data_IF_330183012455
#
_entry.id   IF_330183012455
#
_cell.length_a   1.000
_cell.length_b   1.000
_cell.length_c   1.000
_cell.angle_alpha   90.00
_cell.angle_beta   90.00
_cell.angle_gamma   90.00
#
_symmetry.space_group_name_H-M   'P 1'
#
loop_
_entity.id
_entity.type
_entity.pdbx_description
1 polymer ?
#
# COMPACT_ATOMS: atom_id res chain seq x y z
N UNK A 1 16.46 -30.89 -25.94
CA UNK A 1 15.31 -31.20 -26.41
C UNK A 1 14.32 -30.00 -26.08
N UNK A 2 13.75 -29.91 -27.65
CA UNK A 2 13.02 -28.65 -27.55
C UNK A 2 11.29 -29.15 -27.20
N UNK A 3 10.83 -28.22 -26.21
CA UNK A 3 8.83 -28.18 -27.04
C UNK A 3 8.59 -27.31 -25.05
N UNK A 4 8.99 -26.28 -24.89
CA UNK A 4 8.33 -25.29 -24.03
C UNK A 4 7.85 -24.59 -24.47
N UNK A 5 6.53 -23.79 -25.37
CA UNK A 5 5.86 -23.04 -26.42
C UNK A 5 4.75 -22.96 -25.19
N UNK A 6 5.06 -21.44 -23.94
CA UNK A 6 3.73 -21.15 -23.64
C UNK A 6 4.41 -19.77 -24.05
N UNK A 7 2.76 -19.84 -25.20
CA UNK A 7 2.41 -18.94 -25.09
C UNK A 7 1.45 -18.29 -24.31
N UNK A 8 2.13 -16.83 -23.63
CA UNK A 8 1.24 -15.88 -23.12
C UNK A 8 0.94 -14.22 -23.52
N UNK A 9 0.07 -14.28 -24.54
CA UNK A 9 0.07 -12.61 -25.30
C UNK A 9 0.20 -11.88 -24.23
N UNK A 10 1.09 -11.12 -25.00
CA UNK A 10 1.75 -10.02 -24.71
C UNK A 10 0.55 -8.58 -24.24
N UNK A 11 0.65 -7.98 -23.02
CA UNK A 11 0.39 -6.37 -23.13
C UNK A 11 1.49 -5.60 -22.45
N UNK A 12 2.14 -4.83 -23.85
CA UNK A 12 3.15 -3.88 -23.16
C UNK A 12 2.03 -2.60 -22.58
N UNK A 13 3.03 -2.31 -21.59
CA UNK A 13 2.48 -1.20 -20.50
C UNK A 13 3.15 -0.09 -21.13
N UNK A 14 2.71 1.18 -21.17
CA UNK A 14 3.33 1.97 -21.88
C UNK A 14 3.31 3.19 -21.21
N UNK A 15 4.19 3.59 -19.84
CA UNK A 15 4.02 4.72 -18.61
C UNK A 15 3.79 5.75 -18.50
N UNK A 16 4.01 7.16 -20.15
CA UNK A 16 3.64 7.70 -20.38
C UNK A 16 2.71 8.31 -20.74
N UNK A 17 1.53 7.48 -20.92
CA UNK A 17 0.36 7.91 -21.24
C UNK A 17 -1.03 7.26 -20.14
N UNK A 18 -0.74 5.69 -19.49
CA UNK A 18 -1.73 5.55 -18.63
C UNK A 18 -2.46 4.58 -19.20
N UNK A 19 -2.32 4.10 -20.17
CA UNK A 19 -3.18 3.19 -21.55
C UNK A 19 -2.88 2.26 -21.48
N UNK A 20 -3.57 1.26 -21.81
CA UNK A 20 -3.92 -0.01 -22.49
C UNK A 20 -4.11 0.31 -24.01
N UNK A 21 -3.13 -0.70 -25.27
CA UNK A 21 -2.96 -0.20 -26.43
C UNK A 21 -4.32 -0.96 -27.53
N UNK A 22 -4.77 -1.92 -27.04
CA UNK A 22 -6.17 -2.57 -27.54
C UNK A 22 -7.35 -2.37 -27.11
N UNK A 23 -8.08 -2.65 -28.28
CA UNK A 23 -9.61 -1.98 -27.98
C UNK A 23 -10.00 -3.87 -27.68
N UNK A 24 -11.53 -3.40 -26.37
CA UNK A 24 -12.15 -4.84 -26.31
C UNK A 24 -13.54 -5.09 -27.11
N UNK A 25 -13.42 -6.45 -28.12
CA UNK A 25 -14.58 -6.81 -28.53
C UNK A 25 -15.56 -6.87 -27.15
N UNK A 26 -16.77 -6.39 -27.51
CA UNK A 26 -18.35 -7.18 -27.07
C UNK A 26 -18.37 -6.84 -25.77
N UNK A 27 -19.59 -6.35 -25.12
CA UNK A 27 -20.60 -6.12 -26.36
C UNK A 27 -21.92 -5.92 -25.01
N UNK A 28 -22.89 -4.33 -25.70
CA UNK A 28 -23.54 -4.38 -24.97
C UNK A 28 -24.76 -4.90 -24.44
N UNK A 29 -25.45 -4.87 -23.08
CA UNK A 29 -27.06 -5.33 -22.97
C UNK A 29 -27.03 -5.17 -21.81
N UNK A 30 -27.66 -4.50 -20.25
CA UNK A 30 -28.21 -3.36 -20.75
C UNK A 30 -28.64 -3.25 -19.15
N UNK A 31 -28.66 -1.81 -18.09
CA UNK A 31 -29.48 -0.97 -18.64
C UNK A 31 -30.24 0.04 -16.86
N UNK A 32 -29.53 1.13 -16.49
CA UNK A 32 -30.31 1.70 -15.58
C UNK A 32 -31.03 1.68 -14.26
N UNK A 33 -29.98 1.97 -13.55
CA UNK A 33 -30.92 2.81 -12.46
C UNK A 33 -29.68 3.44 -11.75
N UNK A 34 -29.05 4.99 -11.38
CA UNK A 34 -28.11 5.74 -10.99
C UNK A 34 -28.13 5.99 -9.83
N UNK A 35 -28.72 5.88 -8.89
CA UNK A 35 -29.12 6.55 -7.70
C UNK A 35 -29.66 5.78 -6.75
N UNK A 36 -28.86 4.77 -6.27
CA UNK A 36 -28.85 3.98 -4.38
C UNK A 36 -27.68 3.31 -4.44
N UNK A 37 -27.76 4.39 -2.85
CA UNK A 37 -26.54 4.03 -1.74
C UNK A 37 -27.10 2.87 -1.03
N UNK A 38 -26.41 1.81 -0.25
CA UNK A 38 -26.54 0.86 0.62
C UNK A 38 -26.98 -0.27 0.23
N UNK A 39 -26.95 -1.35 1.11
CA UNK A 39 -26.11 -2.08 1.59
C UNK A 39 -25.28 -3.65 1.59
N UNK A 40 -24.26 -3.96 1.45
CA UNK A 40 -23.65 -5.18 1.35
C UNK A 40 -24.24 -6.46 0.76
N UNK A 41 -23.47 -7.64 0.54
CA UNK A 41 -22.36 -7.71 0.20
C UNK A 41 -22.37 -9.24 -0.77
N UNK A 42 -22.13 -8.77 -2.33
CA UNK A 42 -22.30 -10.19 -2.97
C UNK A 42 -20.81 -10.44 -4.26
N UNK A 43 -20.03 -11.42 -3.97
CA UNK A 43 -19.16 -11.68 -4.65
C UNK A 43 -19.32 -11.99 -6.08
N UNK A 44 -18.69 -10.82 -6.86
CA UNK A 44 -18.38 -11.61 -8.02
C UNK A 44 -17.11 -12.06 -7.89
N UNK A 45 -16.86 -13.23 -8.60
CA UNK A 45 -16.07 -13.33 -8.58
C UNK A 45 -14.64 -12.76 -8.94
N UNK A 46 -13.43 -11.87 -8.72
CA UNK A 46 -12.85 -11.31 -9.07
C UNK A 46 -11.61 -12.36 -9.40
N UNK A 47 -11.15 -12.82 -10.07
CA UNK A 47 -9.60 -13.27 -10.43
C UNK A 47 -8.63 -13.12 -10.05
N UNK A 48 -8.80 -11.97 -10.39
CA UNK A 48 -7.19 -10.55 -10.03
C UNK A 48 -7.81 -10.00 -8.85
N UNK A 49 -8.34 -10.39 -7.57
CA UNK A 49 -8.68 -9.61 -6.36
C UNK A 49 -8.21 -8.08 -6.50
N UNK A 50 -8.82 -7.31 -7.28
CA UNK A 50 -8.76 -6.23 -7.74
C UNK A 50 -9.37 -5.27 -6.93
N UNK A 51 -10.51 -5.65 -6.69
CA UNK A 51 -11.85 -4.68 -6.11
C UNK A 51 -11.65 -4.90 -4.66
N UNK A 52 -10.95 -5.98 -4.41
CA UNK A 52 -11.08 -6.44 -2.83
C UNK A 52 -9.22 -5.58 -2.31
N UNK A 53 -8.35 -5.66 -3.37
CA UNK A 53 -7.22 -5.02 -3.10
C UNK A 53 -7.27 -3.73 -3.06
N UNK A 54 -8.06 -2.59 -3.49
CA UNK A 54 -8.63 -1.52 -3.71
C UNK A 54 -9.23 -1.62 -2.36
N UNK A 55 -10.30 -1.94 -1.95
CA UNK A 55 -11.07 -2.28 -0.33
C UNK A 55 -9.72 -2.39 0.42
N UNK A 56 -8.99 -3.24 0.65
CA UNK A 56 -8.11 -3.33 1.37
C UNK A 56 -7.19 -1.72 1.80
N UNK A 57 -6.59 -0.68 0.56
CA UNK A 57 -5.88 -0.32 0.79
C UNK A 57 -6.77 1.19 0.90
N UNK A 58 -7.80 1.64 0.86
CA UNK A 58 -8.62 2.56 0.96
C UNK A 58 -8.58 2.65 2.93
N UNK A 59 -8.83 1.26 3.07
CA UNK A 59 -9.20 1.05 4.55
C UNK A 59 -7.97 1.10 5.40
N UNK A 60 -6.87 1.00 4.88
CA UNK A 60 -5.27 1.29 5.39
C UNK A 60 -5.08 2.59 5.27
N UNK A 61 -5.09 3.28 4.00
CA UNK A 61 -5.17 4.76 4.02
C UNK A 61 -6.24 5.82 5.02
N UNK A 62 -7.69 5.10 5.01
CA UNK A 62 -8.34 5.73 6.03
C UNK A 62 -7.42 5.72 7.52
N UNK A 63 -7.31 4.41 8.21
CA UNK A 63 -6.40 4.41 9.54
C UNK A 63 -5.22 5.11 9.45
N UNK A 64 -4.40 5.20 8.52
CA UNK A 64 -3.31 5.94 8.04
C UNK A 64 -3.48 7.54 8.50
N UNK A 65 -4.84 8.24 7.57
CA UNK A 65 -4.92 9.41 7.57
C UNK A 65 -5.32 10.31 8.76
N UNK A 66 -6.07 8.80 9.64
CA UNK A 66 -6.84 9.08 10.66
C UNK A 66 -5.23 9.51 11.73
N UNK A 67 -4.78 9.15 11.62
CA UNK A 67 -3.23 9.61 12.80
C UNK A 67 -2.13 10.58 11.95
N UNK A 68 -2.04 10.47 10.89
CA UNK A 68 -1.73 11.49 10.15
C UNK A 68 -1.37 13.00 11.35
N UNK A 69 -2.49 13.20 11.50
CA UNK A 69 -2.29 14.67 12.46
C UNK A 69 -1.97 14.71 13.81
N UNK A 70 -1.79 13.26 14.21
CA UNK A 70 -0.72 12.72 15.63
C UNK A 70 0.99 13.07 15.23
N UNK A 71 1.05 12.42 14.26
CA UNK A 71 2.55 12.30 13.54
C UNK A 71 2.71 13.78 13.41
N UNK A 72 2.13 14.68 12.87
CA UNK A 72 2.47 15.81 12.24
C UNK A 72 2.03 16.93 13.25
N UNK A 73 2.21 16.49 14.97
CA UNK A 73 2.39 17.55 16.02
C UNK A 73 3.76 17.14 16.51
N UNK A 74 4.34 15.97 16.00
CA UNK A 74 5.79 15.39 15.90
C UNK A 74 6.29 16.54 14.97
N UNK A 75 6.45 16.73 13.69
CA UNK A 75 6.77 17.43 12.17
C UNK A 75 5.71 17.39 11.68
N UNK A 76 5.24 19.20 11.36
CA UNK A 76 3.96 19.50 10.44
C UNK A 76 4.18 18.82 9.16
N UNK A 77 5.60 18.68 8.46
CA UNK A 77 6.26 18.18 7.12
C UNK A 77 5.69 16.87 7.28
N UNK A 78 5.95 15.94 8.15
CA UNK A 78 5.32 14.25 7.99
C UNK A 78 4.38 13.92 6.96
N UNK A 79 5.03 13.20 6.64
CA UNK A 79 3.78 12.17 5.35
C UNK A 79 4.03 10.95 5.87
N UNK A 80 2.74 9.88 5.73
CA UNK A 80 2.97 8.29 6.04
C UNK A 80 2.40 7.72 4.67
N UNK A 81 2.76 6.55 4.85
CA UNK A 81 2.57 5.38 3.87
C UNK A 81 2.90 3.82 4.11
N UNK A 82 2.83 2.99 3.07
CA UNK A 82 3.08 2.10 3.19
C UNK A 82 3.08 1.35 2.17
N UNK A 83 4.11 0.13 2.00
CA UNK A 83 4.67 -0.41 0.52
C UNK A 83 4.94 -1.68 0.38
N UNK A 84 5.56 -2.30 -0.02
CA UNK A 84 5.56 -3.66 -0.25
C UNK A 84 4.42 -4.80 -0.61
N UNK A 85 3.67 -5.63 0.12
CA UNK A 85 2.95 -6.21 -0.63
C UNK A 85 1.28 -5.46 -0.67
N UNK A 86 1.16 -5.12 0.38
CA UNK A 86 -0.11 -4.19 1.02
C UNK A 86 -0.74 -3.21 -0.09
N UNK A 87 0.74 -2.59 -0.79
CA UNK A 87 0.57 -1.84 -1.72
C UNK A 87 0.51 -1.76 -3.12
N UNK A 88 1.14 -3.49 -3.58
CA UNK A 88 1.08 -3.38 -4.84
C UNK A 88 0.23 -4.55 -5.16
N UNK A 89 -0.71 -5.22 -3.88
CA UNK A 89 -0.95 -6.50 -3.62
C UNK A 89 -0.32 -7.70 -4.50
N UNK A 90 0.64 -7.86 -4.68
CA UNK A 90 2.30 -8.50 -5.00
C UNK A 90 2.39 -9.12 -3.43
N UNK A 91 2.29 -9.99 -3.05
CA UNK A 91 3.87 -10.90 -2.48
C UNK A 91 4.97 -10.86 -3.15
N UNK A 92 5.99 -10.87 -2.12
CA UNK A 92 7.55 -10.96 -2.71
C UNK A 92 7.37 -10.67 -4.10
N UNK A 93 7.00 -9.09 -4.72
CA UNK A 93 7.23 -8.89 -5.82
C UNK A 93 8.46 -8.09 -6.39
N UNK A 94 9.76 -8.58 -5.69
CA UNK A 94 11.08 -8.33 -6.17
C UNK A 94 11.69 -8.98 -7.01
N UNK A 95 10.65 -10.36 -6.88
CA UNK A 95 11.64 -11.46 -7.43
C UNK A 95 10.27 -12.00 -8.45
N UNK A 96 10.21 -11.93 -9.43
CA UNK A 96 9.61 -12.18 -10.62
C UNK A 96 8.85 -13.77 -10.49
N UNK A 97 9.94 -14.65 -10.35
CA UNK A 97 9.59 -16.53 -10.34
C UNK A 97 8.68 -16.47 -9.06
N UNK A 98 8.80 -15.88 -7.87
CA UNK A 98 7.84 -16.18 -6.53
C UNK A 98 6.61 -15.10 -6.20
N UNK A 99 6.66 -14.41 -7.42
CA UNK A 99 5.87 -12.99 -6.89
C UNK A 99 4.26 -13.76 -6.85
N UNK A 100 3.63 -13.49 -6.31
CA UNK A 100 2.20 -14.20 -6.48
C UNK A 100 1.15 -13.07 -5.47
N UNK A 101 -0.06 -13.03 -6.38
CA UNK A 101 -1.31 -12.31 -5.46
C UNK A 101 -1.12 -12.25 -3.88
N UNK A 102 -1.21 -11.10 -2.93
CA UNK A 102 -1.18 -11.09 -1.60
C UNK A 102 -2.23 -12.04 -1.01
N UNK A 103 -1.69 -12.76 0.01
CA UNK A 103 -2.27 -13.41 0.75
C UNK A 103 -3.69 -12.80 1.69
N UNK A 104 -4.55 -12.65 1.37
CA UNK A 104 -5.60 -11.64 2.23
C UNK A 104 -5.23 -12.56 3.38
N UNK A 105 -5.35 -13.65 3.80
CA UNK A 105 -5.54 -14.76 5.23
C UNK A 105 -3.63 -14.61 5.96
N UNK A 106 -2.88 -13.67 5.21
CA UNK A 106 -1.43 -14.00 5.38
C UNK A 106 -0.41 -12.88 4.84
N UNK A 107 -0.95 -11.54 5.56
CA UNK A 107 -0.22 -10.34 5.23
C UNK A 107 0.24 -9.49 6.50
N UNK A 108 1.33 -8.59 5.74
CA UNK A 108 1.97 -7.45 6.77
C UNK A 108 1.75 -5.98 5.92
N UNK A 109 1.46 -5.00 6.61
CA UNK A 109 1.16 -4.08 6.32
C UNK A 109 2.67 -3.00 6.85
N UNK A 110 4.14 -2.99 5.74
CA UNK A 110 4.70 -1.98 5.89
C UNK A 110 4.91 -0.43 5.85
N UNK A 111 3.93 -0.04 7.31
CA UNK A 111 4.33 0.94 7.38
C UNK A 111 5.18 1.90 7.42
N UNK A 112 5.78 3.24 6.70
CA UNK A 112 6.45 4.22 6.71
C UNK A 112 6.05 5.80 7.13
N UNK A 113 7.30 6.02 7.61
CA UNK A 113 6.99 8.10 8.12
C UNK A 113 8.20 8.49 6.77
N UNK A 114 7.60 9.33 5.68
CA UNK A 114 8.98 10.32 5.54
C UNK A 114 8.72 11.60 6.07
N UNK A 115 10.17 11.98 6.25
CA UNK A 115 10.59 13.13 7.07
C UNK A 115 11.95 13.23 7.39
N UNK A 116 12.56 14.32 7.20
CA UNK A 116 13.82 14.31 6.89
C UNK A 116 14.20 14.39 8.27
N UNK A 117 13.47 15.27 8.82
CA UNK A 117 13.65 16.05 10.29
C UNK A 117 13.56 14.62 11.23
N UNK A 118 12.31 13.70 11.41
CA UNK A 118 12.53 12.70 12.47
C UNK A 118 13.49 12.06 12.08
N UNK A 119 13.78 11.67 10.56
CA UNK A 119 14.84 10.62 9.88
C UNK A 119 16.10 11.16 10.71
N UNK A 120 16.69 11.93 11.03
CA UNK A 120 17.97 12.76 11.18
C UNK A 120 17.97 13.30 13.03
N UNK A 121 16.76 12.25 13.46
CA UNK A 121 16.89 12.11 14.74
C UNK A 121 18.00 11.19 15.59
N UNK A 122 18.59 12.12 16.89
CA UNK A 122 19.74 10.90 17.13
C UNK A 122 19.26 9.64 18.04
N UNK A 123 17.93 9.63 18.37
CA UNK A 123 17.73 8.41 18.81
C UNK A 123 17.67 7.20 18.26
N UNK A 124 18.01 7.10 17.09
CA UNK A 124 18.09 6.18 15.70
C UNK A 124 19.41 5.73 15.94
N UNK A 125 19.66 4.26 16.37
CA UNK A 125 21.19 3.60 16.53
C UNK A 125 21.41 2.84 15.47
N UNK A 126 20.15 2.95 14.45
CA UNK A 126 20.31 1.89 13.45
C UNK A 126 19.93 2.37 11.84
N UNK A 127 20.13 1.67 10.66
CA UNK A 127 19.33 2.22 9.42
C UNK A 127 17.83 1.59 9.82
N UNK A 128 17.34 1.03 10.30
CA UNK A 128 15.73 0.34 10.53
C UNK A 128 15.01 1.89 10.80
N UNK A 129 15.73 2.65 11.89
CA UNK A 129 15.23 3.94 12.07
C UNK A 129 13.76 3.22 12.76
N UNK A 130 13.47 2.78 13.36
CA UNK A 130 12.19 2.34 14.15
C UNK A 130 11.47 3.46 14.41
N UNK A 131 10.20 4.05 14.13
CA UNK A 131 9.59 4.91 14.38
C UNK A 131 9.32 5.02 16.26
N UNK A 132 8.71 4.23 17.04
CA UNK A 132 8.82 3.49 18.14
C UNK A 132 9.96 3.87 19.25
N UNK A 133 10.86 4.51 19.03
CA UNK A 133 11.95 4.81 19.29
C UNK A 133 11.74 6.68 19.72
N UNK A 134 11.08 7.38 19.14
CA UNK A 134 10.32 8.57 19.04
C UNK A 134 9.69 9.10 19.83
N UNK A 135 9.60 9.91 20.67
CA UNK A 135 8.77 10.13 21.44
C UNK A 135 7.78 10.13 21.79
N UNK A 136 6.63 9.18 22.37
CA UNK A 136 4.95 9.58 21.43
C UNK A 136 4.66 9.20 20.18
N UNK A 137 5.71 8.26 19.89
CA UNK A 137 5.34 7.76 18.34
C UNK A 137 4.66 6.01 18.84
N UNK A 138 5.15 5.26 19.77
CA UNK A 138 4.82 4.12 20.37
C UNK A 138 2.77 3.36 20.48
N UNK A 139 2.41 4.72 20.96
CA UNK A 139 1.29 4.83 21.10
C UNK A 139 0.42 5.11 20.07
N UNK A 140 0.89 5.87 18.74
CA UNK A 140 0.61 6.15 17.72
C UNK A 140 0.18 4.49 16.70
N UNK A 141 2.01 3.93 17.13
CA UNK A 141 2.19 2.71 16.32
C UNK A 141 0.51 1.35 17.15
N UNK A 142 0.70 1.56 18.46
CA UNK A 142 -0.04 0.69 18.93
C UNK A 142 -1.74 0.83 18.82
N UNK A 143 -2.11 2.32 18.35
CA UNK A 143 -3.44 2.66 17.89
C UNK A 143 -3.85 1.80 16.35
N UNK A 144 -2.86 2.46 15.69
CA UNK A 144 -3.01 1.73 14.47
C UNK A 144 -2.90 0.30 14.26
N UNK A 145 -2.39 -0.27 15.34
CA UNK A 145 -2.00 -1.91 14.64
C UNK A 145 -3.56 -2.67 15.64
N UNK A 146 -3.87 -2.07 16.45
CA UNK A 146 -4.96 -2.16 16.85
C UNK A 146 -6.27 -2.22 15.96
N UNK A 147 -6.28 -1.08 15.37
CA UNK A 147 -7.68 -1.01 13.97
C UNK A 147 -7.15 -1.63 13.11
N UNK A 148 -5.78 -1.57 12.54
CA UNK A 148 -5.95 -2.61 11.61
C UNK A 148 -5.97 -4.01 11.82
N UNK A 149 -5.77 -5.12 13.13
CA UNK A 149 -6.25 -5.97 13.58
C UNK A 149 -7.61 -6.02 13.22
N UNK A 150 -8.48 -5.12 14.39
CA UNK A 150 -9.64 -5.24 13.80
C UNK A 150 -10.66 -5.34 12.91
N UNK A 151 -9.61 -4.32 11.74
CA UNK A 151 -10.61 -4.52 10.34
C UNK A 151 -9.83 -5.92 9.68
N UNK A 152 -8.88 -6.47 9.55
CA UNK A 152 -8.37 -6.98 9.19
C UNK A 152 -7.84 -8.32 10.05
N UNK A 153 -8.54 -9.73 9.77
CA UNK A 153 -8.60 -10.61 10.86
C UNK A 153 -7.48 -11.45 10.03
N UNK A 154 -6.79 -11.07 9.15
CA UNK A 154 -5.63 -12.08 8.17
C UNK A 154 -4.41 -11.05 8.39
N UNK A 155 -4.15 -10.59 8.95
CA UNK A 155 -3.04 -9.29 9.21
C UNK A 155 -2.13 -10.79 10.05
N UNK A 156 -0.75 -10.51 9.70
CA UNK A 156 0.16 -10.91 10.66
C UNK A 156 0.15 -10.98 12.37
N UNK A 157 0.52 -12.14 12.75
CA UNK A 157 0.65 -11.66 14.21
C UNK A 157 2.13 -11.00 14.61
N UNK A 158 2.09 -9.95 14.22
CA UNK A 158 3.85 -9.01 14.48
C UNK A 158 3.26 -7.74 14.43
N UNK A 159 3.85 -6.62 15.62
CA UNK A 159 2.94 -5.66 15.50
C UNK A 159 3.19 -4.59 14.26
N UNK A 160 1.94 -3.79 14.43
CA UNK A 160 2.51 -2.73 13.33
C UNK A 160 3.34 -1.49 13.77
N UNK A 161 4.33 -1.56 12.59
CA UNK A 161 5.28 -0.32 13.27
C UNK A 161 5.68 0.75 11.96
N UNK A 162 6.27 1.68 12.11
CA UNK A 162 6.79 3.10 10.91
C UNK A 162 8.42 2.92 11.29
N UNK A 163 9.08 2.41 10.13
CA UNK A 163 9.86 2.72 9.19
C UNK A 163 10.12 4.62 9.23
N UNK A 164 10.73 5.20 9.84
CA UNK A 164 11.24 6.88 9.20
C UNK A 164 12.37 6.59 8.03
N UNK A 165 11.87 7.04 6.89
CA UNK A 165 13.35 7.31 5.99
C UNK A 165 12.95 8.86 5.48
N UNK A 166 14.52 9.11 5.26
CA UNK A 166 14.62 10.29 4.17
C UNK A 166 14.03 10.24 2.93
N UNK A 167 13.50 11.58 2.26
CA UNK A 167 12.77 12.34 1.59
C UNK A 167 13.54 11.28 -0.07
N UNK A 168 14.82 11.56 0.12
CA UNK A 168 15.79 10.61 -1.14
C UNK A 168 15.90 9.05 -1.30
N UNK A 169 15.51 8.65 0.19
CA UNK A 169 15.16 7.05 0.35
C UNK A 169 14.31 6.36 0.26
N UNK A 170 13.34 6.81 0.25
CA UNK A 170 11.52 6.44 -0.81
C UNK A 170 11.82 7.01 -2.23
N UNK A 171 12.18 7.89 -2.64
CA UNK A 171 12.33 8.13 -4.16
C UNK A 171 13.28 7.06 -4.79
N UNK A 172 14.75 6.84 -3.66
CA UNK A 172 15.55 5.98 -4.40
C UNK A 172 15.16 4.42 -4.21
N UNK A 173 14.30 3.82 -3.34
CA UNK A 173 13.42 2.75 -3.36
C UNK A 173 12.57 2.87 -4.43
N UNK A 174 11.71 3.76 -4.76
CA UNK A 174 10.60 4.19 -5.86
C UNK A 174 11.29 3.49 -7.31
N UNK A 175 12.21 4.44 -7.55
CA UNK A 175 13.11 4.28 -8.35
C UNK A 175 13.60 2.48 -9.24
N UNK A 176 13.81 2.20 -7.81
CA UNK A 176 13.82 0.42 -7.81
C UNK A 176 12.82 -0.38 -8.11
N UNK A 177 11.59 0.04 -8.50
CA UNK A 177 10.31 -0.72 -8.18
C UNK A 177 9.87 -1.07 -7.31
N UNK A 178 10.06 -0.72 -6.13
CA UNK A 178 9.24 -0.22 -4.85
C UNK A 178 8.22 0.38 -5.00
N UNK A 179 7.00 -0.73 -4.70
CA UNK A 179 5.64 0.03 -4.85
C UNK A 179 5.26 0.85 -3.71
N UNK A 180 5.00 1.74 -3.32
CA UNK A 180 4.47 2.64 -2.45
C UNK A 180 3.03 3.44 -2.79
N UNK A 181 2.45 3.33 -1.52
CA UNK A 181 1.31 4.35 -1.23
C UNK A 181 2.03 5.37 0.16
N UNK A 182 2.11 6.44 -0.66
CA UNK A 182 2.04 7.87 -0.14
C UNK A 182 0.84 8.70 0.02
N UNK A 183 1.01 8.82 1.30
CA UNK A 183 -0.23 9.61 2.06
C UNK A 183 0.26 11.10 3.33
N UNK A 184 -0.80 12.11 2.81
CA UNK A 184 -0.24 12.99 3.15
C UNK A 184 0.01 13.87 2.06
N UNK A 185 -0.45 15.32 1.60
CA UNK A 185 0.06 16.40 1.22
C UNK A 185 1.40 16.83 2.17
N UNK A 186 2.76 17.31 1.52
CA UNK A 186 3.03 18.21 1.85
C UNK A 186 1.97 19.74 1.38
N UNK A 187 2.21 20.09 2.58
CA UNK A 187 1.43 21.12 2.25
C UNK A 187 1.86 22.21 0.98
N UNK A 188 1.41 22.67 -0.09
CA UNK A 188 1.38 23.67 -1.20
C UNK A 188 0.22 23.85 -0.78
N UNK A 189 -0.29 25.28 -0.16
CA UNK A 189 -1.38 26.10 -0.27
C UNK A 189 -1.42 26.73 -1.80
#
# INVERSE_FOLDING_TARGET
DESGLHYNLFRYYEPEVGRFTTQDPIGLRGGLNLYRYAPNPLGWIDPLGLSGLNSLQQQIDEILLEHLPAIQKIDPNATVGYRGSAASGISKSHDPAIARPINMNDFDVDGFIKSDYLASSPEFRNRRRDASKLGGMKSIEESIDSKLRQKFPGLRNEPFGFRVFYTHELDDLARKGDVQRRLGRSGCS
#
